data_IF_835176552284
#
_entry.id   IF_835176552284
#
_cell.length_a   1.000
_cell.length_b   1.000
_cell.length_c   1.000
_cell.angle_alpha   90.00
_cell.angle_beta   90.00
_cell.angle_gamma   90.00
#
_symmetry.space_group_name_H-M   'P 1'
#
loop_
_entity.id
_entity.type
_entity.pdbx_description
1 polymer ?
#
# COMPACT_ATOMS: atom_id res chain seq x y z
N UNK A 1 6.94 12.38 18.99
CA UNK A 1 5.98 12.96 18.71
C UNK A 1 4.62 12.17 18.85
N UNK A 2 3.91 12.01 19.79
CA UNK A 2 2.63 10.98 20.14
C UNK A 2 1.36 11.06 18.63
N UNK A 3 1.05 9.60 18.60
CA UNK A 3 0.31 9.14 17.42
C UNK A 3 -1.23 9.67 17.65
N UNK A 4 -2.18 9.69 17.09
CA UNK A 4 -3.49 10.18 17.16
C UNK A 4 -3.91 8.92 17.97
N UNK A 5 -3.55 7.76 17.64
CA UNK A 5 -3.81 6.66 18.74
C UNK A 5 -3.40 6.44 20.10
N UNK A 6 -2.74 7.18 20.18
CA UNK A 6 -2.01 6.86 21.67
C UNK A 6 -2.53 8.43 22.56
N UNK A 7 -3.50 9.34 21.73
CA UNK A 7 -3.64 10.53 22.26
C UNK A 7 -5.52 10.13 22.28
N UNK A 8 -5.73 8.60 21.83
CA UNK A 8 -7.01 8.44 22.39
C UNK A 8 -8.23 8.39 20.90
N UNK A 9 -7.48 8.98 20.00
CA UNK A 9 -7.78 8.78 18.72
C UNK A 9 -7.79 7.60 17.63
N UNK A 10 -8.78 6.24 17.39
CA UNK A 10 -8.79 5.26 17.05
C UNK A 10 -8.49 5.38 15.47
N UNK A 11 -7.77 6.27 15.50
CA UNK A 11 -7.23 6.68 13.88
C UNK A 11 -5.64 6.01 13.45
N UNK A 12 -5.44 5.68 12.40
CA UNK A 12 -4.34 5.01 11.79
C UNK A 12 -4.01 5.72 10.43
N UNK A 13 -3.42 6.59 9.86
CA UNK A 13 -3.50 6.77 8.80
C UNK A 13 -2.16 6.68 8.28
N UNK A 14 -2.35 5.69 7.04
CA UNK A 14 -0.69 5.07 6.26
C UNK A 14 -1.15 5.27 4.99
N UNK A 15 -0.19 6.21 4.13
CA UNK A 15 0.00 6.29 2.93
C UNK A 15 0.59 5.24 2.11
N UNK A 16 0.64 3.76 2.00
CA UNK A 16 1.35 3.23 1.27
C UNK A 16 1.17 3.36 0.01
N UNK A 17 2.26 3.03 -0.64
CA UNK A 17 2.83 2.88 -2.02
C UNK A 17 3.47 1.26 -2.52
N UNK A 18 2.68 1.13 -3.85
CA UNK A 18 3.05 -0.40 -4.28
C UNK A 18 3.49 -0.58 -5.90
N UNK A 19 3.81 -1.56 -6.21
CA UNK A 19 3.97 -2.10 -7.89
C UNK A 19 2.59 -2.84 -8.28
N UNK A 20 2.12 -2.64 -9.59
CA UNK A 20 0.82 -3.49 -9.81
C UNK A 20 0.98 -3.83 -11.40
N UNK A 21 1.32 -4.52 -12.10
CA UNK A 21 1.53 -4.95 -13.44
C UNK A 21 0.13 -4.93 -14.24
N UNK A 22 -0.21 -5.12 -15.83
CA UNK A 22 -1.28 -5.11 -16.58
C UNK A 22 -2.06 -6.52 -15.55
N UNK A 23 -3.62 -6.08 -16.20
CA UNK A 23 -4.50 -7.44 -15.61
C UNK A 23 -4.05 -8.38 -16.92
N UNK A 24 -4.12 -9.91 -16.06
CA UNK A 24 -4.36 -11.12 -16.78
C UNK A 24 -2.15 -11.32 -16.86
N UNK A 25 -1.22 -10.91 -16.32
CA UNK A 25 -0.04 -11.06 -16.20
C UNK A 25 0.01 -12.52 -15.68
N UNK A 26 1.14 -13.14 -16.24
CA UNK A 26 1.15 -14.82 -16.01
C UNK A 26 2.12 -14.71 -14.51
N UNK A 27 1.51 -15.24 -13.64
CA UNK A 27 2.07 -16.05 -12.32
C UNK A 27 2.85 -16.04 -12.09
N UNK A 28 4.39 -16.62 -13.30
CA UNK A 28 5.25 -16.98 -12.88
C UNK A 28 6.22 -15.38 -13.37
N UNK A 29 5.66 -14.83 -13.69
CA UNK A 29 6.38 -13.74 -14.40
C UNK A 29 5.81 -12.41 -12.97
N UNK A 30 4.58 -12.43 -12.30
CA UNK A 30 4.67 -12.25 -11.07
C UNK A 30 5.58 -12.30 -10.05
N UNK A 31 5.75 -13.28 -9.77
CA UNK A 31 6.89 -14.37 -9.43
C UNK A 31 8.51 -13.65 -9.20
N UNK A 32 8.69 -13.64 -10.58
CA UNK A 32 9.90 -13.27 -10.99
C UNK A 32 9.96 -12.12 -10.26
N UNK A 33 9.02 -10.85 -10.81
CA UNK A 33 9.16 -9.45 -10.28
C UNK A 33 9.23 -9.50 -9.10
N UNK A 34 8.07 -9.80 -8.17
CA UNK A 34 8.31 -9.79 -6.95
C UNK A 34 9.56 -10.45 -5.92
N UNK A 35 9.85 -11.59 -6.25
CA UNK A 35 11.35 -11.80 -5.86
C UNK A 35 12.26 -10.55 -6.05
N UNK A 36 12.49 -10.09 -7.57
CA UNK A 36 13.40 -8.98 -7.88
C UNK A 36 13.41 -7.80 -6.87
N UNK A 37 12.28 -7.26 -6.99
CA UNK A 37 11.86 -6.06 -5.86
C UNK A 37 12.09 -6.33 -4.14
N UNK A 38 11.76 -7.76 -4.11
CA UNK A 38 11.71 -8.12 -2.86
C UNK A 38 13.31 -8.30 -2.29
N UNK A 39 14.22 -8.53 -2.80
CA UNK A 39 15.67 -8.84 -2.75
C UNK A 39 16.05 -7.55 -3.47
N UNK A 40 15.72 -6.27 -4.03
CA UNK A 40 16.00 -5.16 -4.11
C UNK A 40 15.80 -3.96 -2.54
N UNK A 41 14.30 -4.63 -1.87
CA UNK A 41 13.95 -3.68 -0.85
C UNK A 41 15.12 -3.80 0.48
N UNK A 42 16.05 -5.36 0.25
CA UNK A 42 16.98 -5.93 1.41
C UNK A 42 18.20 -5.10 1.10
N UNK A 43 18.90 -3.93 0.28
CA UNK A 43 19.28 -3.11 -0.09
C UNK A 43 19.80 -2.32 1.40
N UNK A 44 20.76 -2.09 1.79
CA UNK A 44 21.26 -1.00 2.64
C UNK A 44 20.68 0.87 2.57
N UNK A 45 21.15 0.47 0.85
CA UNK A 45 21.12 1.61 0.94
C UNK A 45 19.41 2.40 0.60
N UNK A 46 18.59 1.46 0.32
CA UNK A 46 17.19 1.59 -0.43
C UNK A 46 16.53 1.40 1.04
N UNK A 47 17.39 1.20 2.17
CA UNK A 47 16.54 1.52 3.75
C UNK A 47 16.61 2.83 4.20
N UNK A 48 17.79 3.36 4.02
CA UNK A 48 18.74 4.32 4.22
C UNK A 48 17.58 5.64 3.76
N UNK A 49 17.43 5.39 2.29
CA UNK A 49 16.80 6.43 1.59
C UNK A 49 15.33 6.27 1.91
N UNK A 50 14.61 5.73 2.19
CA UNK A 50 13.35 5.33 2.99
C UNK A 50 13.36 5.70 4.29
N UNK A 51 14.11 5.65 5.00
CA UNK A 51 14.11 6.33 6.39
C UNK A 51 14.01 7.70 5.91
N UNK A 52 14.73 8.12 5.05
CA UNK A 52 15.41 10.03 4.81
C UNK A 52 13.24 10.35 4.79
N UNK A 53 12.77 9.56 4.22
CA UNK A 53 11.21 10.11 4.22
C UNK A 53 10.04 9.50 5.01
N UNK A 54 10.72 9.68 5.86
CA UNK A 54 9.78 8.29 7.46
C UNK A 54 8.81 7.36 6.54
N UNK A 55 9.51 6.85 5.76
CA UNK A 55 8.85 5.54 5.03
C UNK A 55 9.44 4.28 5.56
N UNK A 56 8.64 2.96 6.06
CA UNK A 56 9.32 1.90 6.28
C UNK A 56 8.56 0.71 4.84
N UNK A 57 9.67 0.03 4.94
CA UNK A 57 9.38 -1.10 4.38
C UNK A 57 7.94 -2.05 4.44
N UNK A 58 7.16 -2.08 3.68
CA UNK A 58 5.92 -2.59 3.43
C UNK A 58 5.79 -3.85 2.28
N UNK A 59 6.71 -5.14 2.65
CA UNK A 59 6.43 -5.92 1.09
C UNK A 59 5.27 -6.61 1.55
N UNK A 60 4.34 -6.94 0.54
CA UNK A 60 3.63 -8.09 1.00
C UNK A 60 3.68 -9.14 -0.10
N UNK A 61 3.52 -10.60 0.11
CA UNK A 61 3.26 -11.24 -1.32
C UNK A 61 2.25 -10.66 -2.62
N UNK A 62 2.40 -11.35 -3.63
CA UNK A 62 1.23 -10.65 -4.57
C UNK A 62 -0.01 -10.93 -3.91
N UNK A 63 -0.45 -11.56 -4.04
CA UNK A 63 -2.00 -12.40 -3.60
C UNK A 63 -2.45 -11.33 -2.45
N UNK A 64 -1.44 -11.34 -1.33
CA UNK A 64 -1.73 -10.29 -0.20
C UNK A 64 -1.81 -8.90 -0.43
N UNK A 65 -1.21 -8.83 -1.08
CA UNK A 65 -1.58 -7.12 -1.49
C UNK A 65 -2.18 -6.99 -2.41
N UNK A 66 -2.50 -8.18 -3.61
CA UNK A 66 -3.92 -7.82 -4.33
C UNK A 66 -5.35 -7.50 -2.95
N UNK A 67 -5.09 -8.90 -2.24
CA UNK A 67 -6.18 -8.49 -1.00
C UNK A 67 -6.42 -7.56 -0.45
N UNK A 68 -5.33 -6.73 0.02
CA UNK A 68 -4.79 -5.51 0.69
C UNK A 68 -5.95 -4.25 -0.32
N UNK A 69 -4.93 -4.10 -1.61
CA UNK A 69 -5.61 -3.18 -2.31
C UNK A 69 -7.32 -3.12 -2.20
N UNK A 70 -7.99 -4.14 -2.64
CA UNK A 70 -9.28 -4.95 -2.64
C UNK A 70 -10.41 -4.10 -1.59
N UNK A 71 -9.42 -4.54 0.02
CA UNK A 71 -10.36 -3.85 0.87
C UNK A 71 -9.79 -2.69 1.48
N UNK A 72 -8.69 -1.97 0.62
CA UNK A 72 -8.76 -0.52 1.34
C UNK A 72 -9.42 0.17 -0.13
N UNK A 73 -9.09 -0.06 -1.14
CA UNK A 73 -10.64 -0.18 -2.38
C UNK A 73 -12.13 0.01 -1.56
N UNK A 74 -12.61 -0.78 -1.34
CA UNK A 74 -14.02 -0.74 -0.49
C UNK A 74 -14.29 -0.06 0.80
N UNK A 75 -13.11 -0.06 1.84
CA UNK A 75 -13.18 0.93 2.90
C UNK A 75 -13.36 2.46 2.43
N UNK A 76 -12.46 2.92 1.48
CA UNK A 76 -12.56 4.48 0.52
C UNK A 76 -14.00 4.37 0.05
N UNK A 77 -14.19 3.63 -0.85
CA UNK A 77 -15.44 3.38 -1.44
C UNK A 77 -16.35 3.75 -0.45
N UNK A 78 -16.57 3.39 0.45
CA UNK A 78 -18.05 3.40 1.15
C UNK A 78 -17.78 5.04 2.47
N UNK A 79 -16.28 5.16 2.65
CA UNK A 79 -16.26 6.78 3.46
C UNK A 79 -16.53 8.25 2.53
N UNK A 80 -15.97 7.84 0.99
CA UNK A 80 -16.36 8.92 0.32
C UNK A 80 -17.94 8.78 -0.08
N UNK A 81 -18.64 7.76 -0.15
CA UNK A 81 -19.94 7.69 -0.18
C UNK A 81 -20.55 8.30 0.90
N UNK A 82 -20.12 7.90 2.42
CA UNK A 82 -20.81 8.82 3.60
C UNK A 82 -20.63 10.29 3.46
N UNK A 83 -19.28 10.56 3.15
CA UNK A 83 -19.52 11.96 2.78
C UNK A 83 -19.62 12.50 1.81
N UNK A 84 -20.71 12.36 1.00
CA UNK A 84 -21.08 12.64 -0.28
C UNK A 84 -19.90 13.14 -1.21
N UNK A 85 -18.31 13.16 -1.16
CA UNK A 85 -17.22 12.91 -2.00
C UNK A 85 -17.37 12.15 -3.36
N UNK A 86 -18.49 11.38 -3.61
CA UNK A 86 -18.37 10.84 -4.65
C UNK A 86 -18.96 11.59 -5.90
N UNK A 87 -17.73 11.76 -7.04
CA UNK A 87 -17.40 12.40 -8.19
C UNK A 87 -18.77 11.50 -8.79
N UNK A 88 -19.99 12.61 -9.25
CA UNK A 88 -20.54 12.46 -9.93
C UNK A 88 -20.49 12.54 -11.11
N UNK A 89 -19.94 11.56 -12.12
CA UNK A 89 -19.30 11.45 -13.69
C UNK A 89 -20.79 11.83 -14.14
N UNK A 90 -20.14 13.20 -14.98
CA UNK A 90 -20.86 13.88 -16.53
C UNK A 90 -20.71 12.32 -17.40
#
# INVERSE_FOLDING_TARGET
MPTLKELGHNIVAMSPYGLAGPAGMPADMVQVLHQAFRAAMQDPAFVVELALYDQEPACLPPEEYGRALRAAYEHERVVVKRLGLAHKGE
#
